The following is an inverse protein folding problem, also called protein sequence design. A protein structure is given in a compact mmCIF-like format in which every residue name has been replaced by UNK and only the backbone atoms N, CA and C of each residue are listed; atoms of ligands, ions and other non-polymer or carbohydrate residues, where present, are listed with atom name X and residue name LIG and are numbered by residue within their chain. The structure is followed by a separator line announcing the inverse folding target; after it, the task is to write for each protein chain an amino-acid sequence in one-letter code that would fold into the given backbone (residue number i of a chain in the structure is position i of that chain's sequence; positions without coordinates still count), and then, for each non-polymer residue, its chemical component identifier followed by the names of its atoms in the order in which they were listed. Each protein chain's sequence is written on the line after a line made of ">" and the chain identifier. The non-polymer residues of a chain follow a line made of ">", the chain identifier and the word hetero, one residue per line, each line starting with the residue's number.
data_IF_463067116422
#
_entry.id   IF_463067116422
#
_cell.length_a   1.000
_cell.length_b   1.000
_cell.length_c   1.000
_cell.angle_alpha   90.00
_cell.angle_beta   90.00
_cell.angle_gamma   90.00
#
_symmetry.space_group_name_H-M   'P 1'
#
loop_
_entity.id
_entity.type
_entity.pdbx_description
1 polymer ?
#
# COMPACT_ATOMS: atom_id res chain seq x y z
N UNK A 1 -11.28 32.79 6.02
CA UNK A 1 -11.43 32.37 4.72
C UNK A 1 -12.04 30.43 5.28
N UNK A 2 -12.90 30.04 4.39
CA UNK A 2 -13.12 29.19 5.30
C UNK A 2 -12.23 27.88 4.56
N UNK A 3 -11.50 26.75 5.49
CA UNK A 3 -10.34 25.99 4.93
C UNK A 3 -11.34 24.99 3.50
N UNK A 4 -10.74 24.46 2.66
CA UNK A 4 -11.57 24.16 1.83
C UNK A 4 -11.44 22.86 2.49
N UNK A 5 -12.53 21.82 1.89
CA UNK A 5 -12.66 20.62 2.53
C UNK A 5 -11.62 19.65 2.11
N UNK A 6 -11.37 18.51 3.12
CA UNK A 6 -10.19 18.13 2.53
C UNK A 6 -10.84 16.37 1.68
N UNK A 7 -9.83 15.80 1.04
CA UNK A 7 -10.35 14.87 0.19
C UNK A 7 -10.09 13.82 0.73
N UNK A 8 -10.36 13.09 0.90
CA UNK A 8 -10.33 11.52 1.62
C UNK A 8 -9.54 10.72 0.43
N UNK A 9 -8.79 9.79 0.67
CA UNK A 9 -8.26 8.55 -0.12
C UNK A 9 -7.90 7.33 0.45
N UNK A 10 -8.77 6.59 0.02
CA UNK A 10 -7.79 5.25 0.58
C UNK A 10 -6.88 4.36 0.08
N UNK A 11 -5.56 3.97 0.80
CA UNK A 11 -4.32 3.92 0.48
C UNK A 11 -3.75 2.55 1.03
N UNK A 12 -3.14 1.77 0.40
CA UNK A 12 -2.47 0.45 1.04
C UNK A 12 -1.27 1.35 1.56
N UNK A 13 -1.48 0.98 3.28
CA UNK A 13 -0.24 0.84 4.52
C UNK A 13 0.78 -0.40 4.30
N UNK A 14 1.79 -0.35 4.06
CA UNK A 14 2.88 -1.05 3.97
C UNK A 14 3.74 -0.76 5.40
N UNK A 15 3.91 -1.72 6.07
CA UNK A 15 4.50 -1.66 7.11
C UNK A 15 5.24 -2.29 7.39
N UNK A 16 6.94 -2.83 8.04
CA UNK A 16 7.55 -3.61 8.01
C UNK A 16 6.76 -5.40 8.79
N UNK A 17 6.39 -4.92 9.44
CA UNK A 17 4.89 -6.24 9.83
C UNK A 17 4.33 -6.57 8.55
N UNK A 18 3.69 -5.80 7.78
CA UNK A 18 2.99 -6.26 6.63
C UNK A 18 3.97 -6.77 5.49
N UNK A 19 4.65 -6.33 5.09
CA UNK A 19 6.10 -7.13 4.60
C UNK A 19 6.45 -8.19 5.27
N UNK A 20 6.48 -8.76 6.14
CA UNK A 20 7.29 -9.51 6.89
C UNK A 20 6.10 -10.64 6.58
N UNK A 21 4.51 -10.90 7.11
CA UNK A 21 3.66 -11.75 6.75
C UNK A 21 3.67 -11.65 5.51
N UNK A 22 3.34 -10.45 4.49
CA UNK A 22 3.34 -10.99 2.89
C UNK A 22 4.53 -11.73 2.50
N UNK A 23 5.51 -11.57 2.92
CA UNK A 23 7.17 -12.57 2.18
C UNK A 23 6.63 -14.01 3.35
N UNK A 24 5.89 -14.32 3.99
CA UNK A 24 5.51 -15.63 5.09
C UNK A 24 4.42 -16.05 4.15
N UNK A 25 3.44 -15.28 3.75
CA UNK A 25 2.28 -15.67 2.45
C UNK A 25 3.11 -16.61 1.15
N UNK A 26 4.22 -16.00 1.21
CA UNK A 26 4.81 -15.71 -0.32
C UNK A 26 5.84 -17.53 -0.31
N UNK A 27 6.24 -17.69 1.22
CA UNK A 27 6.93 -18.99 1.50
C UNK A 27 5.97 -20.32 1.67
N UNK A 28 4.76 -19.61 1.94
CA UNK A 28 4.07 -20.82 2.14
C UNK A 28 3.40 -21.74 1.01
N UNK A 29 3.98 -20.85 0.61
CA UNK A 29 3.28 -21.09 -0.90
C UNK A 29 4.41 -22.39 -2.01
N UNK A 30 3.73 -23.53 -1.72
CA UNK A 30 4.48 -24.56 -2.38
C UNK A 30 4.57 -24.28 -4.25
N UNK A 31 5.67 -23.56 -4.50
CA UNK A 31 6.13 -23.12 -5.46
C UNK A 31 5.95 -24.55 -6.70
N UNK A 32 6.37 -25.62 -5.98
CA UNK A 32 6.01 -27.32 -6.98
C UNK A 32 3.86 -26.95 -7.31
N UNK A 33 3.59 -26.62 -5.90
CA UNK A 33 1.86 -26.64 -6.46
C UNK A 33 1.51 -25.56 -7.46
N UNK A 34 1.92 -24.50 -7.19
CA UNK A 34 1.78 -24.04 -8.62
C UNK A 34 2.00 -24.50 -9.60
N UNK A 35 3.41 -24.84 -10.20
CA UNK A 35 3.77 -25.59 -11.14
C UNK A 35 2.57 -26.37 -11.71
N UNK A 36 1.86 -27.31 -10.66
CA UNK A 36 1.60 -28.53 -10.96
C UNK A 36 -0.13 -28.15 -11.19
N UNK A 37 -0.32 -27.21 -10.26
CA UNK A 37 -1.41 -26.16 -10.86
C UNK A 37 -1.89 -26.38 -12.53
N UNK A 38 -0.65 -26.27 -13.40
CA UNK A 38 -0.77 -26.01 -14.50
C UNK A 38 -1.84 -26.93 -15.24
N UNK A 39 -1.73 -28.44 -14.45
CA UNK A 39 -2.13 -29.04 -15.06
C UNK A 39 -3.80 -29.16 -14.41
N UNK A 40 -4.56 -28.76 -13.20
CA UNK A 40 -5.90 -28.67 -12.94
C UNK A 40 -7.20 -27.98 -12.76
N UNK A 41 -6.32 -26.61 -13.60
CA UNK A 41 -7.27 -25.46 -13.90
C UNK A 41 -6.74 -24.59 -14.98
N UNK A 42 -7.40 -24.63 -16.72
CA UNK A 42 -6.83 -23.78 -17.28
C UNK A 42 -5.48 -23.14 -17.55
N UNK A 43 -4.53 -22.86 -16.83
CA UNK A 43 -2.83 -22.49 -16.81
C UNK A 43 -2.35 -23.76 -17.81
N UNK A 44 -2.68 -23.88 -19.07
CA UNK A 44 -2.61 -25.00 -19.27
C UNK A 44 -0.38 -24.41 -20.08
N UNK A 45 0.40 -24.86 -19.46
CA UNK A 45 1.84 -24.76 -20.36
C UNK A 45 2.07 -23.82 -21.36
N UNK A 46 1.50 -22.53 -20.88
CA UNK A 46 1.92 -21.46 -21.44
C UNK A 46 3.03 -20.34 -20.44
N UNK A 47 4.59 -20.30 -20.69
CA UNK A 47 4.52 -19.09 -19.73
C UNK A 47 3.68 -17.94 -19.53
N UNK A 48 2.77 -17.28 -20.86
CA UNK A 48 2.13 -16.37 -19.99
C UNK A 48 1.15 -16.46 -19.16
N UNK A 49 0.20 -18.22 -19.26
CA UNK A 49 -0.70 -18.28 -18.42
C UNK A 49 0.13 -18.09 -16.99
N UNK A 50 1.21 -19.05 -16.62
CA UNK A 50 2.23 -19.30 -15.08
C UNK A 50 2.30 -17.78 -14.82
N UNK A 51 2.63 -16.82 -15.55
CA UNK A 51 2.62 -15.38 -14.85
C UNK A 51 1.30 -14.98 -14.51
N UNK A 52 0.20 -14.93 -15.36
CA UNK A 52 -0.88 -14.83 -15.34
C UNK A 52 -1.35 -14.86 -13.42
N UNK A 53 -1.30 -16.74 -13.25
CA UNK A 53 -1.29 -17.23 -12.30
C UNK A 53 -0.79 -16.98 -11.11
N UNK A 54 0.90 -16.56 -11.18
CA UNK A 54 1.27 -15.75 -9.84
C UNK A 54 1.02 -14.05 -9.90
N UNK A 55 0.78 -13.80 -10.48
CA UNK A 55 0.50 -11.72 -10.32
C UNK A 55 -1.27 -12.22 -9.85
N UNK A 56 -1.85 -13.34 -10.08
CA UNK A 56 -3.41 -13.54 -9.13
C UNK A 56 -2.84 -13.90 -8.09
N UNK A 57 -2.44 -14.59 -7.56
CA UNK A 57 -2.15 -15.23 -6.25
C UNK A 57 -1.11 -13.74 -5.49
N UNK A 58 -0.12 -13.10 -5.97
CA UNK A 58 0.01 -12.30 -5.26
C UNK A 58 -0.71 -11.17 -5.22
N UNK A 59 -1.50 -10.81 -5.93
CA UNK A 59 -2.60 -9.46 -5.53
C UNK A 59 -3.64 -10.28 -4.49
N UNK A 60 -3.71 -11.59 -4.81
CA UNK A 60 -5.00 -12.11 -3.50
C UNK A 60 -3.88 -12.08 -1.97
N UNK A 61 -2.94 -12.28 -2.15
CA UNK A 61 -2.11 -12.07 -0.49
C UNK A 61 -2.07 -10.63 -0.46
N UNK A 62 -1.75 -9.68 -1.26
CA UNK A 62 -1.59 -8.13 -1.37
C UNK A 62 -2.84 -7.66 -0.60
N UNK A 63 -4.17 -8.44 -1.07
CA UNK A 63 -5.15 -8.04 -0.96
C UNK A 63 -5.96 -8.22 0.88
N UNK A 64 -5.57 -9.10 0.85
CA UNK A 64 -5.83 -9.92 2.39
C UNK A 64 -4.98 -9.56 3.30
N UNK A 65 -3.46 -9.30 2.71
CA UNK A 65 -2.26 -8.84 4.07
C UNK A 65 -2.66 -7.87 4.45
N UNK A 66 -2.59 -6.52 2.99
CA UNK A 66 -2.05 -5.33 3.50
C UNK A 66 -3.20 -4.60 3.44
N UNK A 67 -3.23 -3.83 4.86
CA UNK A 67 -4.47 -3.24 4.99
C UNK A 67 -4.75 -1.81 4.63
N UNK A 68 -6.14 -1.21 4.24
CA UNK A 68 -5.95 -0.22 3.43
C UNK A 68 -6.86 1.08 4.80
N UNK A 69 -5.93 1.92 4.43
CA UNK A 69 -5.87 3.35 5.56
C UNK A 69 -6.55 4.40 4.87
N UNK A 70 -7.16 5.70 5.37
CA UNK A 70 -7.91 6.83 4.92
C UNK A 70 -6.96 7.65 5.41
N UNK A 71 -6.30 8.29 4.36
CA UNK A 71 -5.75 9.55 4.27
C UNK A 71 -6.37 10.37 4.21
N UNK A 72 -6.23 11.46 4.83
CA UNK A 72 -7.02 12.76 4.27
C UNK A 72 -5.94 14.04 3.99
N UNK A 73 -6.19 14.16 2.55
CA UNK A 73 -5.35 15.25 1.98
C UNK A 73 -5.84 16.55 1.40
N UNK A 74 -5.32 17.83 2.50
CA UNK A 74 -5.99 19.13 2.16
C UNK A 74 -5.28 19.82 0.75
N UNK A 75 -6.29 20.52 0.17
CA UNK A 75 -5.66 21.39 -1.15
C UNK A 75 -4.29 21.72 -1.08
N UNK A 76 -3.56 22.28 -0.10
CA UNK A 76 -2.52 23.03 0.45
C UNK A 76 -1.16 22.03 0.52
N UNK A 77 -1.51 20.65 1.13
CA UNK A 77 -0.39 20.01 1.53
C UNK A 77 0.29 19.55 0.85
N UNK A 78 1.60 20.33 0.50
CA UNK A 78 2.84 20.34 -0.66
C UNK A 78 3.25 18.87 -0.16
N UNK A 79 3.82 17.79 -0.86
CA UNK A 79 4.07 16.79 -1.11
C UNK A 79 5.43 16.24 -0.28
N UNK A 80 5.89 17.13 -0.18
CA UNK A 80 7.28 17.43 0.67
C UNK A 80 7.17 17.46 2.20
N UNK A 81 6.03 18.66 2.41
CA UNK A 81 5.39 18.88 4.08
C UNK A 81 4.81 17.54 4.83
N UNK A 82 6.24 16.97 5.33
CA UNK A 82 6.08 15.96 6.80
C UNK A 82 5.18 16.30 7.78
N UNK A 83 4.75 15.08 8.70
CA UNK A 83 4.43 15.51 10.00
C UNK A 83 5.62 16.64 10.64
N UNK A 84 6.59 16.48 10.56
CA UNK A 84 7.90 17.25 11.10
C UNK A 84 7.94 18.43 10.70
N UNK A 85 8.17 18.24 9.14
CA UNK A 85 7.83 19.90 8.62
C UNK A 85 6.83 20.41 8.92
N UNK A 86 5.86 20.41 9.23
CA UNK A 86 3.99 20.69 9.73
C UNK A 86 4.38 21.22 10.82
N UNK A 87 4.99 20.49 11.69
CA UNK A 87 5.17 20.99 13.10
C UNK A 87 6.11 22.24 13.20
N UNK A 88 7.35 22.38 12.68
CA UNK A 88 8.31 23.11 12.45
C UNK A 88 7.86 24.54 12.00
N UNK A 89 7.21 24.12 10.91
CA UNK A 89 6.30 25.60 10.52
C UNK A 89 5.46 25.98 11.18
N UNK A 90 4.61 25.22 11.82
CA UNK A 90 3.65 25.97 13.19
C UNK A 90 3.82 26.29 14.21
N UNK A 91 5.42 25.84 14.45
CA UNK A 91 5.73 26.47 15.70
C UNK A 91 6.34 27.53 15.61
N UNK A 92 6.77 27.96 14.37
CA UNK A 92 7.65 29.01 13.81
C UNK A 92 6.40 30.48 13.79
N UNK A 93 5.68 29.63 12.89
CA UNK A 93 4.19 30.65 13.06
C UNK A 93 3.39 31.46 14.16
N UNK A 94 3.77 30.34 15.20
CA UNK A 94 3.16 30.67 16.29
C UNK A 94 3.90 31.84 16.85
N UNK A 95 5.50 31.22 16.99
CA UNK A 95 6.02 32.43 17.71
C UNK A 95 6.66 33.92 16.79
N UNK A 96 6.09 33.69 15.48
CA UNK A 96 5.99 35.29 14.56
C UNK A 96 5.00 35.93 15.20
N UNK A 97 3.40 35.15 15.62
CA UNK A 97 2.28 35.48 16.41
C UNK A 97 2.39 36.46 17.74
N UNK A 98 3.56 35.72 18.20
CA UNK A 98 3.36 35.89 19.91
C UNK A 98 4.66 37.39 20.10
N UNK A 99 4.83 37.88 18.93
CA UNK A 99 5.51 39.02 19.02
C UNK A 99 4.83 40.19 18.46
#
# INVERSE_FOLDING_TARGET
>A
ATRPNPVIKVVKRWTPETENILQDCFDQVDRNALKTADTMHDCSLNTQNYAECVIGYISTCVENIVPKIQVQKFLNQKPWINSQVSHMLSTGSLAFKSD
#
